data_IF_627412032488
#
_entry.id   IF_627412032488
#
_cell.length_a   1.000
_cell.length_b   1.000
_cell.length_c   1.000
_cell.angle_alpha   90.00
_cell.angle_beta   90.00
_cell.angle_gamma   90.00
#
_symmetry.space_group_name_H-M   'P 1'
#
loop_
_entity.id
_entity.type
_entity.pdbx_description
1 polymer ?
#
# COMPACT_ATOMS: atom_id res chain seq x y z
N UNK A 1 5.12 28.93 -9.19
CA UNK A 1 5.65 27.06 -9.39
C UNK A 1 5.43 26.87 -10.35
N UNK A 2 5.90 26.24 -11.71
CA UNK A 2 4.87 25.09 -12.04
C UNK A 2 4.80 24.02 -12.02
N UNK A 3 3.18 23.46 -11.73
CA UNK A 3 2.76 22.12 -11.23
C UNK A 3 3.51 21.10 -11.27
N UNK A 4 4.13 21.00 -12.38
CA UNK A 4 5.35 19.93 -12.41
C UNK A 4 6.48 20.02 -11.57
N UNK A 5 7.02 21.56 -11.52
CA UNK A 5 8.62 21.69 -10.38
C UNK A 5 7.60 21.41 -8.43
N UNK A 6 6.46 21.72 -8.74
CA UNK A 6 6.01 21.46 -7.15
C UNK A 6 5.66 19.86 -6.88
N UNK A 7 5.03 19.35 -7.97
CA UNK A 7 5.06 17.76 -8.04
C UNK A 7 6.31 17.19 -7.72
N UNK A 8 7.25 17.69 -8.49
CA UNK A 8 8.69 17.36 -8.34
C UNK A 8 9.38 17.38 -6.94
N UNK A 9 9.52 18.45 -6.38
CA UNK A 9 9.70 18.82 -5.31
C UNK A 9 8.70 18.13 -4.10
N UNK A 10 7.41 17.55 -4.12
CA UNK A 10 6.69 16.56 -3.26
C UNK A 10 7.70 15.37 -3.68
N UNK A 11 8.06 14.71 -4.86
CA UNK A 11 8.25 13.66 -4.75
C UNK A 11 9.56 13.46 -4.31
N UNK A 12 10.86 14.21 -4.56
CA UNK A 12 12.14 14.14 -3.86
C UNK A 12 12.25 13.97 -2.50
N UNK A 13 11.45 14.90 -2.00
CA UNK A 13 11.06 14.46 -0.04
C UNK A 13 10.83 13.56 0.29
N UNK A 14 9.65 13.56 -0.56
CA UNK A 14 8.65 11.87 -0.19
C UNK A 14 9.84 10.87 -0.42
N UNK A 15 10.62 10.91 -1.02
CA UNK A 15 11.93 9.40 -1.58
C UNK A 15 12.79 9.61 -0.34
N UNK A 16 13.64 10.95 0.29
CA UNK A 16 14.01 11.10 1.24
C UNK A 16 13.15 10.46 2.78
N UNK A 17 11.93 11.10 3.31
CA UNK A 17 11.32 10.60 4.00
C UNK A 17 11.30 8.46 4.22
N UNK A 18 11.08 8.55 2.83
CA UNK A 18 10.78 6.88 2.60
C UNK A 18 12.30 6.11 3.23
N UNK A 19 12.99 7.13 2.80
CA UNK A 19 14.65 6.30 2.96
C UNK A 19 14.70 6.51 4.71
N UNK A 20 14.74 7.56 5.19
CA UNK A 20 15.07 7.74 6.50
C UNK A 20 14.20 7.03 7.51
N UNK A 21 13.44 6.98 7.04
CA UNK A 21 11.88 5.33 7.76
C UNK A 21 12.19 4.38 8.05
N UNK A 22 12.93 3.88 6.27
CA UNK A 22 12.90 2.42 6.48
C UNK A 22 14.36 2.18 7.41
N UNK A 23 15.56 2.86 7.03
CA UNK A 23 16.84 2.49 7.93
C UNK A 23 16.72 2.48 9.07
N UNK A 24 15.48 3.20 9.89
CA UNK A 24 15.28 2.69 11.49
C UNK A 24 14.27 1.84 11.77
N UNK A 25 13.72 0.93 10.82
CA UNK A 25 13.21 -0.40 11.13
C UNK A 25 14.17 -1.59 11.91
N UNK A 26 14.15 -2.44 12.44
CA UNK A 26 15.02 -3.10 12.94
C UNK A 26 14.69 -4.14 12.18
N UNK A 27 15.59 -4.90 12.14
CA UNK A 27 15.53 -6.50 10.97
C UNK A 27 14.57 -7.35 11.03
N UNK A 28 13.83 -7.13 12.11
CA UNK A 28 12.93 -8.41 12.92
C UNK A 28 11.67 -8.38 11.97
N UNK A 29 11.64 -6.73 11.89
CA UNK A 29 10.52 -6.25 11.08
C UNK A 29 10.22 -5.78 9.51
N UNK A 30 11.53 -6.24 9.20
CA UNK A 30 12.20 -6.29 7.21
C UNK A 30 10.64 -7.46 6.70
N UNK A 31 10.26 -8.58 7.07
CA UNK A 31 9.26 -9.20 6.18
C UNK A 31 8.05 -8.51 6.87
N UNK A 32 7.35 -8.47 7.86
CA UNK A 32 6.45 -6.82 7.73
C UNK A 32 6.16 -6.00 7.71
N UNK A 33 7.66 -5.39 7.09
CA UNK A 33 7.83 -3.99 6.43
C UNK A 33 7.56 -4.48 5.13
N UNK A 34 8.31 -5.61 4.15
CA UNK A 34 7.78 -5.66 3.17
C UNK A 34 6.40 -5.89 2.94
N UNK A 35 5.59 -6.62 3.34
CA UNK A 35 4.35 -7.13 3.22
C UNK A 35 3.57 -6.08 3.25
N UNK A 36 3.80 -4.88 4.33
CA UNK A 36 3.09 -3.10 4.75
C UNK A 36 3.15 -2.47 3.52
N UNK A 37 4.43 -2.67 2.73
CA UNK A 37 5.19 -1.73 1.67
C UNK A 37 3.95 -2.56 0.03
N UNK A 38 3.79 -3.26 -0.07
CA UNK A 38 2.79 -3.98 -0.85
C UNK A 38 1.38 -3.39 -0.61
N UNK A 39 1.03 -3.57 0.65
CA UNK A 39 -0.25 -3.52 0.82
C UNK A 39 -0.81 -1.61 0.54
N UNK A 40 0.98 -0.87 1.03
CA UNK A 40 0.47 0.66 0.43
C UNK A 40 0.38 1.20 -0.71
N UNK A 41 0.65 0.19 -1.40
CA UNK A 41 1.24 -0.02 -2.93
C UNK A 41 -0.73 -0.18 -3.56
N UNK A 42 -1.45 -0.66 -2.76
CA UNK A 42 -2.56 -0.80 -3.17
C UNK A 42 -3.35 0.41 -3.38
N UNK A 43 -2.99 1.86 -3.54
CA UNK A 43 -3.07 2.94 -3.64
C UNK A 43 -3.57 3.52 -4.58
N UNK A 44 -3.33 2.35 -5.74
CA UNK A 44 -3.19 1.98 -7.14
C UNK A 44 -4.76 1.91 -7.55
N UNK A 45 -5.62 1.46 -6.46
CA UNK A 45 -7.38 1.82 -6.64
C UNK A 45 -7.61 3.05 -7.08
N UNK A 46 -7.38 4.30 -6.81
CA UNK A 46 -7.53 5.36 -6.60
C UNK A 46 -7.53 5.27 -8.41
N UNK A 47 -6.27 5.24 -8.76
CA UNK A 47 -6.31 5.49 -10.43
C UNK A 47 -6.68 4.78 -10.74
N UNK A 48 -7.36 3.44 -10.36
CA UNK A 48 -8.13 2.27 -11.28
C UNK A 48 -9.67 3.22 -11.36
N UNK A 49 -9.92 3.97 -10.17
CA UNK A 49 -11.51 4.20 -9.92
C UNK A 49 -11.40 5.52 -11.13
N UNK A 50 -10.50 6.41 -10.94
CA UNK A 50 -10.59 7.35 -12.16
C UNK A 50 -10.86 6.94 -13.55
N UNK A 51 -9.93 6.05 -13.63
CA UNK A 51 -9.88 5.50 -15.10
C UNK A 51 -11.19 5.04 -15.71
N UNK A 52 -11.74 3.85 -14.77
CA UNK A 52 -13.02 3.42 -14.96
C UNK A 52 -14.16 4.54 -14.86
N UNK A 53 -14.19 5.43 -13.78
CA UNK A 53 -15.15 6.75 -14.11
C UNK A 53 -14.84 7.53 -15.45
N UNK A 54 -13.82 7.47 -16.23
CA UNK A 54 -14.07 8.53 -17.22
C UNK A 54 -13.42 7.66 -18.87
N UNK A 55 -13.62 6.60 -18.66
CA UNK A 55 -13.69 5.40 -19.79
C UNK A 55 -14.84 5.72 -20.70
N UNK A 56 -15.02 5.92 -22.16
CA UNK A 56 -15.36 6.58 -23.13
C UNK A 56 -16.15 5.33 -23.71
N UNK A 57 -14.82 3.94 -24.01
CA UNK A 57 -15.07 3.05 -24.81
C UNK A 57 -15.30 1.81 -24.13
N UNK A 58 -16.23 0.62 -24.40
CA UNK A 58 -16.28 -0.68 -24.12
C UNK A 58 -15.23 -1.41 -23.29
N UNK A 59 -14.21 -1.16 -24.06
CA UNK A 59 -12.33 -2.06 -24.41
C UNK A 59 -12.59 -1.30 -22.41
N UNK A 60 -12.53 0.23 -22.35
CA UNK A 60 -11.85 0.79 -21.69
C UNK A 60 -12.58 0.20 -20.24
N UNK A 61 -13.73 0.35 -20.01
CA UNK A 61 -14.67 -0.06 -19.62
C UNK A 61 -14.25 -1.73 -18.63
N UNK A 62 -13.98 -2.72 -19.57
CA UNK A 62 -13.51 -4.11 -18.96
C UNK A 62 -11.98 -3.67 -18.31
N UNK A 63 -11.38 -3.33 -19.11
CA UNK A 63 -9.88 -3.29 -18.21
C UNK A 63 -9.89 -1.98 -16.75
N UNK A 64 -11.21 -1.35 -16.98
CA UNK A 64 -10.97 -0.36 -16.16
C UNK A 64 -11.99 -1.23 -14.49
N UNK A 65 -12.53 -2.15 -15.08
CA UNK A 65 -13.48 -2.95 -13.89
C UNK A 65 -12.77 -4.24 -13.63
N UNK A 66 -11.60 -4.66 -14.40
CA UNK A 66 -10.13 -5.61 -14.09
C UNK A 66 -9.02 -4.44 -13.04
N UNK A 67 -9.00 -3.54 -13.11
CA UNK A 67 -8.10 -2.49 -12.83
C UNK A 67 -8.47 -2.54 -11.22
N UNK A 68 -9.53 -2.03 -11.09
CA UNK A 68 -10.20 -2.37 -9.49
C UNK A 68 -10.59 -3.66 -9.06
N UNK A 69 -10.81 -4.42 -9.94
CA UNK A 69 -10.53 -5.62 -8.94
C UNK A 69 -8.97 -5.97 -8.57
N UNK A 70 -8.27 -6.40 -9.53
CA UNK A 70 -7.04 -6.47 -9.15
C UNK A 70 -6.43 -5.38 -7.91
N UNK A 71 -6.40 -3.97 -8.12
CA UNK A 71 -6.19 -2.96 -7.05
C UNK A 71 -6.72 -3.55 -5.93
N UNK A 72 -7.72 -3.88 -5.68
CA UNK A 72 -8.73 -4.50 -4.55
C UNK A 72 -8.26 -5.47 -3.92
N UNK A 73 -7.68 -6.48 -4.82
CA UNK A 73 -6.91 -7.71 -4.32
C UNK A 73 -5.64 -7.15 -3.78
N UNK A 74 -4.92 -6.46 -4.35
CA UNK A 74 -3.68 -6.09 -3.57
C UNK A 74 -3.51 -5.39 -2.24
N UNK A 75 -4.52 -4.45 -1.96
CA UNK A 75 -5.08 -3.34 -0.95
C UNK A 75 -5.50 -4.42 0.32
N UNK A 76 -6.56 -4.94 -0.24
CA UNK A 76 -6.95 -6.35 1.07
C UNK A 76 -5.94 -6.88 1.34
N UNK A 77 -5.56 -8.03 0.41
CA UNK A 77 -4.84 -9.18 0.58
C UNK A 77 -3.62 -8.81 1.46
N UNK A 78 -2.73 -7.79 1.05
CA UNK A 78 -1.49 -6.91 1.54
C UNK A 78 -1.71 -6.31 3.02
N UNK A 79 -2.79 -5.75 3.51
CA UNK A 79 -3.48 -5.60 4.63
C UNK A 79 -4.01 -6.72 5.43
N UNK A 80 -4.24 -7.81 5.30
CA UNK A 80 -4.72 -8.88 5.54
C UNK A 80 -3.63 -10.06 6.33
N UNK A 81 -2.39 -10.02 5.24
CA UNK A 81 -0.97 -10.65 5.22
C UNK A 81 -0.07 -10.12 6.71
N UNK A 82 -0.58 -8.66 6.05
CA UNK A 82 0.66 -7.65 6.94
C UNK A 82 0.20 -7.65 8.75
N UNK A 83 -1.23 -7.89 8.45
CA UNK A 83 -1.87 -7.37 9.73
C UNK A 83 -1.54 -9.21 11.04
N UNK A 84 -1.38 -10.35 9.69
CA UNK A 84 -1.01 -11.57 10.35
C UNK A 84 0.28 -11.99 10.69
N UNK A 85 1.39 -10.91 10.00
CA UNK A 85 2.42 -11.03 10.37
C UNK A 85 2.53 -9.99 11.82
N UNK A 86 2.15 -9.35 11.99
CA UNK A 86 2.23 -8.20 12.77
C UNK A 86 1.75 -8.83 14.51
N UNK A 87 0.83 -9.76 14.11
CA UNK A 87 -0.10 -10.34 15.23
C UNK A 87 1.76 -11.57 16.13
N UNK A 88 2.31 -12.00 15.36
CA UNK A 88 2.95 -12.94 15.66
C UNK A 88 4.46 -11.76 16.36
N UNK A 89 3.89 -10.71 16.85
CA UNK A 89 4.86 -9.69 18.08
C UNK A 89 4.39 -9.75 18.73
N UNK A 90 2.72 -9.66 18.67
CA UNK A 90 1.83 -9.54 20.23
C UNK A 90 2.48 -10.46 21.08
N UNK A 91 2.61 -10.32 22.22
CA UNK A 91 2.89 -11.26 23.65
C UNK A 91 1.24 -11.87 23.67
N UNK A 92 1.70 -13.27 23.64
CA UNK A 92 0.36 -14.07 23.65
C UNK A 92 0.03 -13.46 25.63
N UNK A 93 -1.24 -13.61 25.29
CA UNK A 93 -1.86 -12.72 26.68
C UNK A 93 -1.66 -14.52 27.49
N UNK A 94 -0.78 -14.54 28.51
CA UNK A 94 -0.37 -15.48 29.25
C UNK A 94 -2.23 -15.81 29.71
N UNK A 95 -3.28 -16.70 29.96
CA UNK A 95 -4.05 -16.90 30.64
C UNK A 95 -3.49 -17.45 31.89
N UNK A 96 -4.18 -16.73 32.79
CA UNK A 96 -3.63 -16.99 34.31
C UNK A 96 -4.47 -18.43 34.73
N UNK A 97 -4.03 -18.95 34.59
CA UNK A 97 -4.24 -20.71 35.10
C UNK A 97 -5.05 -20.15 36.32
N UNK A 98 -6.31 -20.55 36.36
CA UNK A 98 -7.08 -20.40 37.86
C UNK A 98 -6.60 -21.52 38.28
#
# INVERSE_FOLDING_TARGET
MSGLIFNLFIFVLASFIGFELISKVPPTLHTPLMSGANAISGITIIGALVVAGHSGGEWAQWIGLAAIIFATINVVGGFMVTDRMLEMFKKKKTKEDK
#
